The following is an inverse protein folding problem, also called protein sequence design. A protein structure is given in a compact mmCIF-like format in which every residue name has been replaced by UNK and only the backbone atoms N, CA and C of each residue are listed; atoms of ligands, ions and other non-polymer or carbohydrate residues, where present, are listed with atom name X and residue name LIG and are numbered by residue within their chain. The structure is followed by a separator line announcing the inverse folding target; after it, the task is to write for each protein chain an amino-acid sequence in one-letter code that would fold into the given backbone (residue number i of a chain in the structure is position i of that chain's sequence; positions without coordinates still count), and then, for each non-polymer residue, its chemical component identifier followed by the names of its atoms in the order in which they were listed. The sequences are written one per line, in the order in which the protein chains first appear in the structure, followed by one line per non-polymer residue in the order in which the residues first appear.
data_IF_600000753589
#
_entry.id   IF_600000753589
#
_cell.length_a   1.000
_cell.length_b   1.000
_cell.length_c   1.000
_cell.angle_alpha   90.00
_cell.angle_beta   90.00
_cell.angle_gamma   90.00
#
_symmetry.space_group_name_H-M   'P 1'
#
loop_
_entity.id
_entity.type
_entity.pdbx_description
1 polymer ?
#
# COMPACT_ATOMS: atom_id res chain seq x y z
N UNK A 1 -24.66 35.41 45.27
CA UNK A 1 -23.49 34.60 44.09
C UNK A 1 -23.58 33.18 43.73
N UNK A 2 -24.33 33.19 42.69
CA UNK A 2 -24.13 31.66 41.91
C UNK A 2 -22.64 31.57 40.51
N UNK A 3 -22.05 30.76 41.26
CA UNK A 3 -20.82 30.52 40.58
C UNK A 3 -21.27 29.29 38.92
N UNK A 4 -20.90 29.89 37.93
CA UNK A 4 -21.48 29.16 36.54
C UNK A 4 -19.99 28.77 36.65
N UNK A 5 -19.78 27.50 36.43
CA UNK A 5 -18.40 26.35 36.21
C UNK A 5 -19.41 26.02 34.39
N UNK A 6 -18.37 26.67 33.74
CA UNK A 6 -18.05 26.39 32.57
C UNK A 6 -17.27 25.27 32.30
N UNK A 7 -18.48 24.07 32.01
CA UNK A 7 -17.39 22.53 31.40
C UNK A 7 -17.35 23.03 29.96
N UNK A 8 -16.02 23.71 29.36
CA UNK A 8 -15.54 23.27 28.14
C UNK A 8 -15.23 21.75 27.62
N UNK A 9 -16.11 21.40 27.11
CA UNK A 9 -16.23 20.12 26.23
C UNK A 9 -15.40 19.69 25.23
N UNK A 10 -13.87 19.63 25.97
CA UNK A 10 -13.00 19.22 24.31
C UNK A 10 -13.11 17.57 23.59
N UNK A 11 -13.69 18.92 22.50
CA UNK A 11 -14.42 17.90 21.24
C UNK A 11 -13.13 17.33 20.89
N UNK A 12 -12.62 16.04 21.14
CA UNK A 12 -11.75 15.23 20.04
C UNK A 12 -11.82 14.85 19.20
N UNK A 13 -11.84 15.85 17.92
CA UNK A 13 -11.95 15.77 16.68
C UNK A 13 -11.05 14.64 16.26
N UNK A 14 -10.97 13.07 16.54
CA UNK A 14 -10.23 12.49 15.22
C UNK A 14 -9.98 12.34 13.93
N UNK A 15 -8.99 13.46 13.78
CA UNK A 15 -8.38 13.71 12.48
C UNK A 15 -8.34 12.35 11.82
N UNK A 16 -8.49 11.67 11.35
CA UNK A 16 -8.18 10.18 10.69
C UNK A 16 -8.01 10.86 9.23
N UNK A 17 -6.19 10.46 9.47
CA UNK A 17 -6.07 10.63 7.66
C UNK A 17 -6.87 10.17 6.88
N UNK A 18 -6.85 11.30 5.57
CA UNK A 18 -7.93 10.55 4.57
C UNK A 18 -7.00 9.45 3.54
N UNK A 19 -7.36 8.49 2.84
CA UNK A 19 -6.89 7.46 2.04
C UNK A 19 -6.45 8.22 0.73
N UNK A 20 -5.29 8.24 0.42
CA UNK A 20 -4.97 8.46 -0.79
C UNK A 20 -5.58 7.74 -1.66
N UNK A 21 -6.11 8.51 -2.60
CA UNK A 21 -7.41 8.01 -3.54
C UNK A 21 -7.53 8.80 -5.02
N UNK A 22 -7.32 7.76 -5.81
CA UNK A 22 -7.35 8.29 -7.45
C UNK A 22 -9.13 8.16 -7.66
N UNK A 23 -9.96 9.08 -8.04
CA UNK A 23 -11.15 9.04 -8.04
C UNK A 23 -11.18 8.93 -9.64
N UNK A 24 -11.82 8.26 -10.36
CA UNK A 24 -11.92 8.37 -11.39
C UNK A 24 -13.66 8.81 -12.28
N UNK A 25 -14.46 8.91 -10.92
CA UNK A 25 -16.10 9.17 -11.36
C UNK A 25 -16.58 7.53 -11.44
N UNK A 26 -16.03 6.79 -11.99
CA UNK A 26 -16.88 5.40 -11.74
C UNK A 26 -15.67 3.96 -11.28
N UNK A 27 -15.10 4.92 -10.72
CA UNK A 27 -13.70 4.00 -9.95
C UNK A 27 -12.99 4.77 -9.10
N UNK A 28 -12.62 3.77 -8.11
CA UNK A 28 -11.90 4.47 -7.29
C UNK A 28 -10.53 4.04 -6.83
N UNK A 29 -9.27 4.27 -7.19
CA UNK A 29 -8.18 3.14 -6.44
C UNK A 29 -7.41 4.41 -5.11
N UNK A 30 -8.02 3.34 -4.29
CA UNK A 30 -7.40 3.40 -2.86
C UNK A 30 -5.74 2.92 -2.59
N UNK A 31 -4.93 3.43 -2.75
CA UNK A 31 -3.86 3.55 -2.39
C UNK A 31 -3.17 3.33 -1.05
N UNK A 32 -4.00 3.88 -0.07
CA UNK A 32 -3.71 3.40 1.03
C UNK A 32 -3.88 2.13 1.64
N UNK A 33 -5.59 1.81 1.37
CA UNK A 33 -5.88 0.46 1.66
C UNK A 33 -5.20 -0.74 0.67
N UNK A 34 -5.25 -0.39 -0.76
CA UNK A 34 -4.43 -1.00 -2.04
C UNK A 34 -5.48 -1.60 -2.26
N UNK A 35 -5.84 -1.45 -2.67
CA UNK A 35 -7.57 -1.84 -3.74
C UNK A 35 -8.28 -0.89 -4.60
N UNK A 36 -9.10 -1.30 -5.30
CA UNK A 36 -9.79 -0.43 -5.98
C UNK A 36 -10.99 -1.03 -6.12
N UNK A 37 -12.51 0.05 -6.47
CA UNK A 37 -13.97 0.25 -6.41
C UNK A 37 -14.16 0.22 -7.67
N UNK A 38 -14.82 0.05 -8.41
CA UNK A 38 -15.68 0.30 -9.35
C UNK A 38 -16.94 -0.05 -9.60
N UNK A 39 -17.84 1.04 -9.70
CA UNK A 39 -19.41 0.90 -9.85
C UNK A 39 -19.65 0.26 -11.59
N UNK A 40 -20.80 -0.04 -11.68
CA UNK A 40 -21.66 -0.25 -13.03
C UNK A 40 -23.13 -0.14 -12.56
N UNK A 41 -24.03 0.79 -13.37
CA UNK A 41 -25.39 0.69 -13.44
C UNK A 41 -25.70 0.16 -14.65
N UNK A 42 -26.78 -0.73 -14.70
CA UNK A 42 -27.69 -0.73 -15.53
C UNK A 42 -28.24 0.49 -15.94
N UNK A 43 -29.31 0.11 -17.39
CA UNK A 43 -30.32 1.13 -17.85
C UNK A 43 -31.58 0.42 -17.03
N UNK A 44 -31.91 1.45 -16.94
CA UNK A 44 -33.65 1.42 -15.98
C UNK A 44 -34.75 0.61 -17.16
N UNK A 45 -35.45 0.38 -16.33
CA UNK A 45 -36.65 -0.77 -16.96
C UNK A 45 -36.37 -1.34 -17.25
N UNK A 46 -35.25 -2.60 -16.81
CA UNK A 46 -35.05 -3.56 -16.97
C UNK A 46 -35.26 -4.08 -15.64
N UNK A 47 -35.93 -6.00 -15.88
CA UNK A 47 -36.22 -6.93 -14.63
C UNK A 47 -35.27 -6.98 -13.73
N UNK A 48 -35.41 -7.59 -12.90
CA UNK A 48 -34.19 -7.50 -11.41
C UNK A 48 -33.37 -8.20 -11.72
N UNK A 49 -33.47 -9.86 -12.71
CA UNK A 49 -32.47 -10.58 -13.05
C UNK A 49 -31.27 -9.91 -13.85
N UNK A 50 -32.12 -8.99 -15.34
CA UNK A 50 -30.74 -8.41 -16.35
C UNK A 50 -30.39 -7.35 -15.99
N UNK A 51 -31.27 -6.36 -15.10
CA UNK A 51 -30.64 -5.22 -14.28
C UNK A 51 -29.21 -5.41 -13.64
N UNK A 52 -29.02 -6.62 -12.79
CA UNK A 52 -28.36 -7.24 -11.82
C UNK A 52 -27.12 -7.77 -12.37
N UNK A 53 -27.13 -8.23 -13.69
CA UNK A 53 -26.67 -9.00 -14.61
C UNK A 53 -25.66 -7.76 -15.12
N UNK A 54 -26.76 -6.80 -15.97
CA UNK A 54 -25.93 -5.49 -16.59
C UNK A 54 -25.04 -4.91 -16.17
N UNK A 55 -25.38 -4.49 -14.72
CA UNK A 55 -24.83 -3.86 -13.62
C UNK A 55 -23.34 -4.37 -13.60
N UNK A 56 -23.53 -5.63 -13.39
CA UNK A 56 -22.25 -6.47 -13.08
C UNK A 56 -20.86 -6.45 -14.11
N UNK A 57 -21.61 -6.54 -15.61
CA UNK A 57 -20.83 -6.74 -16.66
C UNK A 57 -20.37 -5.01 -16.90
N UNK A 58 -20.86 -3.84 -16.54
CA UNK A 58 -20.63 -2.56 -16.72
C UNK A 58 -19.16 -2.03 -15.62
N UNK A 59 -19.28 -3.25 -14.32
CA UNK A 59 -18.69 -2.42 -13.33
C UNK A 59 -17.37 -3.48 -13.72
N UNK A 60 -17.29 -4.40 -14.32
CA UNK A 60 -16.55 -5.27 -14.83
C UNK A 60 -15.12 -4.34 -15.83
N UNK A 61 -16.66 -3.96 -16.90
CA UNK A 61 -15.74 -3.09 -17.86
C UNK A 61 -15.21 -1.88 -17.39
N UNK A 62 -15.51 -0.97 -16.68
CA UNK A 62 -15.13 -0.19 -16.15
C UNK A 62 -13.92 -0.44 -15.27
N UNK A 63 -14.36 -1.42 -14.61
CA UNK A 63 -12.86 -1.59 -13.60
C UNK A 63 -11.59 -2.60 -14.69
N UNK A 64 -12.25 -2.95 -15.99
CA UNK A 64 -10.39 -3.65 -16.76
C UNK A 64 -10.38 -1.79 -17.18
N UNK A 65 -11.21 -1.26 -17.83
CA UNK A 65 -9.97 0.65 -17.88
C UNK A 65 -9.48 0.68 -17.11
N UNK A 66 -9.98 1.19 -16.03
CA UNK A 66 -9.21 1.62 -14.89
C UNK A 66 -8.01 0.99 -14.47
N UNK A 67 -7.77 -0.47 -14.13
CA UNK A 67 -6.87 -1.15 -13.79
C UNK A 67 -5.92 -1.66 -15.26
N UNK A 68 -5.69 -0.99 -16.28
CA UNK A 68 -5.30 -0.80 -17.95
C UNK A 68 -4.05 0.28 -17.55
N UNK A 69 -4.91 1.50 -16.89
CA UNK A 69 -4.36 2.88 -16.33
C UNK A 69 -2.96 2.75 -15.26
N UNK A 70 -2.86 1.44 -14.62
CA UNK A 70 -2.25 1.87 -13.46
C UNK A 70 -1.11 1.34 -13.08
N UNK A 71 -0.32 2.07 -13.04
CA UNK A 71 1.20 2.30 -13.16
C UNK A 71 1.91 0.72 -12.21
N UNK A 72 2.66 -0.31 -13.37
CA UNK A 72 3.38 -1.01 -12.20
C UNK A 72 4.77 -0.38 -11.81
N UNK A 73 5.43 0.04 -12.42
CA UNK A 73 6.76 1.06 -12.24
C UNK A 73 6.56 2.59 -13.07
N UNK A 74 7.90 3.20 -12.85
CA UNK A 74 8.14 4.01 -13.36
C UNK A 74 7.93 4.17 -15.05
N UNK A 75 7.55 3.09 -15.72
CA UNK A 75 8.17 2.68 -17.08
C UNK A 75 7.00 2.07 -17.79
N UNK A 76 5.81 1.27 -17.03
CA UNK A 76 5.05 0.27 -17.54
C UNK A 76 4.03 0.36 -16.75
N UNK A 77 3.04 0.43 -17.32
CA UNK A 77 1.12 -0.20 -17.00
C UNK A 77 1.29 -1.01 -17.15
N UNK A 78 -0.64 -1.42 -16.70
CA UNK A 78 -0.90 -2.86 -16.48
C UNK A 78 -0.96 -2.74 -18.03
N UNK A 79 -1.37 -2.03 -18.94
CA UNK A 79 -2.08 -2.34 -20.20
C UNK A 79 -0.46 -2.68 -20.94
N UNK A 80 0.54 -2.12 -20.88
CA UNK A 80 1.79 -2.42 -21.57
C UNK A 80 2.31 -3.84 -21.33
N UNK A 81 1.85 -4.21 -19.87
CA UNK A 81 1.96 -5.57 -19.82
C UNK A 81 1.46 -6.06 -20.40
N UNK A 82 -0.34 -6.20 -20.59
CA UNK A 82 -0.99 -6.67 -21.36
C UNK A 82 -1.02 -7.32 -22.70
N UNK A 83 -0.22 -5.84 -23.77
CA UNK A 83 0.00 -6.03 -24.84
C UNK A 83 0.96 -6.84 -24.83
N UNK A 84 2.21 -7.05 -24.13
CA UNK A 84 3.74 -7.69 -24.18
C UNK A 84 3.34 -9.39 -24.15
N UNK A 85 2.08 -9.84 -23.29
CA UNK A 85 1.64 -11.26 -23.08
C UNK A 85 0.58 -11.51 -22.76
N UNK A 86 -0.01 -12.20 -23.88
CA UNK A 86 -1.41 -13.18 -23.87
C UNK A 86 -1.68 -13.58 -22.41
N UNK A 87 -0.26 -14.18 -21.96
CA UNK A 87 -0.46 -14.76 -20.17
C UNK A 87 -0.87 -13.89 -19.58
N UNK A 88 -0.32 -12.78 -19.25
CA UNK A 88 -0.25 -11.76 -18.49
C UNK A 88 -1.83 -10.82 -18.97
N UNK A 89 -2.28 -10.67 -19.81
CA UNK A 89 -3.81 -10.38 -20.62
C UNK A 89 -4.90 -11.57 -20.52
N UNK A 90 -4.60 -12.53 -20.05
CA UNK A 90 -5.67 -13.55 -19.65
C UNK A 90 -5.43 -13.77 -18.15
N UNK A 91 -4.70 -13.28 -17.49
CA UNK A 91 -4.63 -13.39 -16.05
C UNK A 91 -5.27 -12.61 -15.29
N UNK A 92 -4.78 -11.35 -16.12
CA UNK A 92 -5.19 -9.88 -15.80
C UNK A 92 -7.17 -9.74 -16.00
N UNK A 93 -7.38 -10.47 -17.02
CA UNK A 93 -8.86 -10.53 -17.57
C UNK A 93 -9.71 -11.56 -16.67
N UNK A 94 -8.93 -12.47 -16.14
CA UNK A 94 -9.14 -13.55 -15.44
C UNK A 94 -9.79 -13.31 -14.06
N UNK A 95 -9.03 -12.30 -13.26
CA UNK A 95 -9.15 -11.50 -12.53
C UNK A 95 -9.73 -10.54 -12.25
N UNK A 96 -10.06 -9.79 -13.31
CA UNK A 96 -11.41 -8.77 -13.39
C UNK A 96 -12.80 -9.36 -13.13
N UNK A 97 -12.96 -10.44 -13.98
CA UNK A 97 -13.86 -11.10 -14.23
C UNK A 97 -14.79 -12.00 -12.67
N UNK A 98 -13.34 -12.56 -11.99
CA UNK A 98 -13.39 -12.84 -11.08
C UNK A 98 -13.33 -11.70 -9.29
N UNK A 99 -13.47 -10.54 -10.10
CA UNK A 99 -13.65 -9.79 -8.91
C UNK A 99 -14.78 -9.66 -8.02
N UNK A 100 -14.50 -9.43 -6.93
CA UNK A 100 -15.47 -9.55 -5.23
C UNK A 100 -16.45 -8.59 -5.66
N UNK A 101 -17.35 -9.23 -5.67
CA UNK A 101 -19.01 -8.13 -5.76
C UNK A 101 -18.93 -7.87 -4.53
N UNK A 102 -19.14 -6.40 -3.70
CA UNK A 102 -19.38 -6.55 -2.53
C UNK A 102 -20.65 -5.43 -2.34
N UNK A 103 -20.92 -5.48 -3.78
CA UNK A 103 -22.50 -4.96 -3.67
C UNK A 103 -22.95 -4.76 -5.03
N UNK A 104 -24.51 -5.28 -5.11
CA UNK A 104 -25.24 -5.42 -6.15
C UNK A 104 -26.93 -4.92 -6.08
N UNK A 105 -27.31 -3.81 -5.90
CA UNK A 105 -28.64 -3.26 -5.70
C UNK A 105 -29.56 -2.99 -6.76
N UNK A 106 -30.48 -3.57 -6.65
CA UNK A 106 -31.38 -3.17 -7.37
C UNK A 106 -33.23 -2.46 -6.97
N UNK A 107 -33.18 -1.18 -7.89
CA UNK A 107 -33.99 -0.16 -7.22
C UNK A 107 -35.37 -0.44 -8.24
N UNK A 108 -36.31 -0.81 -7.42
CA UNK A 108 -37.96 -0.93 -8.14
C UNK A 108 -38.42 0.22 -8.55
N UNK A 109 -38.24 1.64 -8.28
CA UNK A 109 -38.83 2.70 -8.63
C UNK A 109 -38.41 3.01 -10.14
N UNK A 110 -37.30 2.80 -10.59
CA UNK A 110 -36.94 2.70 -12.53
C UNK A 110 -36.28 2.01 -12.42
N UNK A 111 -36.23 0.46 -11.49
CA UNK A 111 -36.04 -1.03 -12.73
C UNK A 111 -34.85 -0.87 -12.74
N UNK A 112 -33.75 -0.25 -12.46
CA UNK A 112 -32.21 -0.29 -12.67
C UNK A 112 -31.73 -1.48 -11.58
N UNK A 113 -30.29 -1.35 -12.05
CA UNK A 113 -28.97 -2.18 -10.66
C UNK A 113 -27.69 -1.27 -10.32
N UNK A 114 -27.32 -1.21 -9.62
CA UNK A 114 -25.46 -0.77 -9.14
C UNK A 114 -25.28 -2.04 -8.34
N UNK A 115 -24.00 -2.20 -9.31
CA UNK A 115 -22.79 -3.37 -8.85
C UNK A 115 -21.78 -2.70 -8.18
N UNK A 116 -21.64 -3.07 -7.47
CA UNK A 116 -19.28 -2.67 -6.92
C UNK A 116 -18.82 -3.82 -6.92
N UNK A 117 -18.02 -3.61 -7.66
CA UNK A 117 -17.10 -4.39 -7.60
C UNK A 117 -15.70 -4.41 -7.14
N UNK A 118 -14.85 -4.38 -5.90
CA UNK A 118 -13.83 -4.56 -5.26
C UNK A 118 -12.49 -5.65 -5.74
N UNK A 119 -11.55 -4.86 -6.18
CA UNK A 119 -10.09 -5.73 -6.94
C UNK A 119 -8.59 -5.40 -5.69
N UNK A 120 -8.36 -6.26 -5.36
CA UNK A 120 -7.01 -6.05 -3.99
C UNK A 120 -5.66 -5.94 -5.06
N UNK A 121 -5.02 -4.73 -5.34
CA UNK A 121 -3.78 -4.19 -5.64
C UNK A 121 -2.52 -5.74 -5.72
N UNK A 122 -2.29 -6.17 -4.22
CA UNK A 122 -1.65 -7.50 -3.47
C UNK A 122 -1.83 -8.45 -4.44
N UNK A 123 -3.10 -9.20 -4.32
CA UNK A 123 -3.46 -10.23 -4.19
C UNK A 123 -4.60 -10.47 -5.41
N UNK A 124 -4.22 -9.77 -6.21
CA UNK A 124 -5.23 -10.22 -7.96
C UNK A 124 -4.39 -9.18 -8.35
N UNK A 125 -3.70 -8.16 -8.26
CA UNK A 125 -3.45 -7.45 -9.82
C UNK A 125 -1.53 -8.04 -9.26
N UNK A 126 -1.15 -7.82 -8.82
CA UNK A 126 0.48 -8.36 -8.46
C UNK A 126 0.53 -9.59 -8.47
N UNK A 127 -0.65 -10.49 -8.03
CA UNK A 127 -0.14 -12.00 -8.41
C UNK A 127 -0.31 -12.21 -9.94
N UNK A 128 -1.40 -11.84 -10.27
CA UNK A 128 -1.73 -11.87 -12.03
C UNK A 128 -0.43 -11.50 -13.09
N UNK A 129 0.51 -10.90 -12.17
CA UNK A 129 1.84 -10.01 -12.99
C UNK A 129 2.69 -11.27 -12.54
N UNK A 130 2.89 -11.45 -11.10
CA UNK A 130 4.41 -11.72 -10.75
C UNK A 130 4.48 -13.35 -10.44
N UNK A 131 3.61 -14.36 -10.82
CA UNK A 131 3.13 -15.83 -11.09
C UNK A 131 4.02 -16.31 -11.66
N UNK A 132 5.12 -16.10 -12.65
CA UNK A 132 5.72 -17.04 -13.65
C UNK A 132 6.60 -16.27 -14.21
N UNK A 133 8.05 -16.83 -13.99
CA UNK A 133 9.21 -16.62 -14.05
C UNK A 133 9.64 -17.42 -15.71
N UNK A 134 9.14 -19.10 -15.42
CA UNK A 134 9.30 -19.73 -16.41
C UNK A 134 8.82 -19.25 -18.07
N UNK A 135 7.57 -18.86 -17.61
CA UNK A 135 6.85 -18.26 -19.46
C UNK A 135 6.97 -17.07 -19.69
N UNK A 136 7.33 -15.96 -18.92
CA UNK A 136 7.99 -14.51 -19.18
C UNK A 136 8.93 -14.04 -20.01
N UNK A 137 9.44 -14.97 -20.60
CA UNK A 137 10.75 -14.85 -21.88
C UNK A 137 10.20 -14.72 -23.06
N UNK A 138 9.87 -13.22 -23.37
CA UNK A 138 9.56 -12.73 -24.85
C UNK A 138 10.32 -11.30 -25.03
N UNK A 139 10.21 -10.65 -23.63
CA UNK A 139 10.46 -9.42 -23.82
C UNK A 139 12.15 -8.95 -23.04
N UNK A 140 13.61 -8.63 -23.74
CA UNK A 140 14.47 -8.12 -22.79
C UNK A 140 13.94 -7.23 -21.84
N UNK A 141 13.22 -5.92 -22.04
CA UNK A 141 13.02 -4.96 -21.01
C UNK A 141 12.44 -5.51 -19.42
N UNK A 142 11.35 -6.39 -19.90
CA UNK A 142 10.45 -7.04 -18.75
C UNK A 142 11.47 -8.23 -18.32
N UNK A 143 12.11 -9.27 -18.69
CA UNK A 143 12.95 -10.00 -18.69
C UNK A 143 14.32 -9.73 -17.54
N UNK A 144 14.48 -8.48 -17.66
CA UNK A 144 15.30 -7.78 -17.30
C UNK A 144 15.01 -6.79 -15.59
N UNK A 145 13.52 -6.90 -15.87
CA UNK A 145 13.02 -6.19 -14.25
C UNK A 145 12.64 -7.27 -13.69
N UNK A 146 12.57 -8.54 -14.21
CA UNK A 146 11.66 -9.79 -13.49
C UNK A 146 13.04 -10.48 -12.49
N UNK A 147 14.23 -10.57 -13.69
CA UNK A 147 15.23 -11.35 -13.19
C UNK A 147 15.82 -10.45 -12.38
N UNK A 148 15.76 -9.24 -11.80
CA UNK A 148 16.27 -8.68 -10.34
C UNK A 148 15.46 -8.92 -9.37
N UNK A 149 14.09 -9.66 -9.99
CA UNK A 149 13.34 -9.89 -8.00
C UNK A 149 13.13 -11.40 -7.98
N UNK A 150 14.52 -11.79 -8.51
CA UNK A 150 14.64 -13.90 -8.89
C UNK A 150 14.89 -14.18 -7.47
N UNK A 151 13.53 -14.70 -6.87
CA UNK A 151 13.77 -16.25 -5.88
C UNK A 151 14.16 -16.01 -4.79
N UNK A 152 14.62 -15.05 -2.95
CA UNK A 152 14.85 -15.85 -2.21
C UNK A 152 12.87 -16.65 -1.47
N UNK A 153 13.37 -17.61 -1.44
CA UNK A 153 12.03 -18.49 -0.25
C UNK A 153 12.87 -18.27 1.07
N UNK A 154 12.57 -16.84 1.47
CA UNK A 154 13.19 -16.65 3.47
C UNK A 154 11.82 -16.16 3.81
N UNK A 155 11.19 -17.58 4.45
CA UNK A 155 9.80 -17.81 5.19
C UNK A 155 10.69 -16.47 6.56
N UNK A 156 10.11 -15.48 6.25
CA UNK A 156 10.10 -14.48 8.07
C UNK A 156 8.98 -14.34 7.80
N UNK A 157 9.16 -15.19 9.33
CA UNK A 157 7.88 -15.31 10.25
C UNK A 157 7.92 -13.61 11.27
N UNK A 158 9.31 -13.26 11.54
CA UNK A 158 9.38 -12.68 12.53
C UNK A 158 8.77 -10.97 12.95
N UNK A 159 8.19 -10.64 11.82
CA UNK A 159 8.30 -8.84 12.18
C UNK A 159 6.40 -9.08 12.48
N UNK A 160 5.81 -9.99 12.06
CA UNK A 160 4.71 -9.38 12.59
C UNK A 160 4.18 -10.54 14.19
N UNK A 161 4.96 -11.49 14.66
CA UNK A 161 5.41 -11.63 16.16
C UNK A 161 5.90 -10.80 16.56
N UNK A 162 6.75 -9.79 16.42
CA UNK A 162 7.15 -8.77 16.99
C UNK A 162 6.21 -7.74 17.52
N UNK A 163 5.60 -7.50 16.58
CA UNK A 163 4.14 -6.45 16.56
C UNK A 163 3.14 -6.52 17.90
N UNK A 164 2.94 -7.57 17.52
CA UNK A 164 1.77 -8.30 18.79
C UNK A 164 2.02 -8.90 19.93
N UNK A 165 3.45 -9.08 20.39
CA UNK A 165 3.90 -9.30 21.20
C UNK A 165 4.90 -7.72 22.03
N UNK A 166 4.99 -6.65 20.98
CA UNK A 166 4.95 -5.20 21.55
C UNK A 166 3.64 -4.71 21.70
N UNK A 167 2.71 -4.60 21.50
CA UNK A 167 1.18 -4.62 22.18
C UNK A 167 0.61 -5.07 23.30
N UNK A 168 1.56 -6.38 22.97
CA UNK A 168 1.02 -7.10 24.80
C UNK A 168 1.54 -6.73 25.62
N UNK A 169 2.64 -6.22 25.40
CA UNK A 169 4.00 -5.71 26.65
C UNK A 169 3.15 -4.57 27.04
N UNK A 170 2.91 -3.98 26.10
CA UNK A 170 2.33 -2.39 26.13
C UNK A 170 1.00 -2.48 27.07
N UNK A 171 -0.19 -3.66 26.86
CA UNK A 171 -1.14 -3.81 27.90
C UNK A 171 -0.68 -4.41 29.15
N UNK A 172 0.48 -5.13 28.85
CA UNK A 172 0.76 -5.82 30.24
C UNK A 172 1.80 -4.43 31.14
N UNK A 173 2.17 -3.46 31.11
CA UNK A 173 2.87 -2.26 31.24
C UNK A 173 1.97 -1.29 32.04
N UNK A 174 0.85 -1.21 30.91
CA UNK A 174 -0.24 -0.56 31.76
C UNK A 174 -1.33 -1.10 33.01
N UNK A 175 -1.35 -2.64 32.77
CA UNK A 175 -1.83 -3.52 33.83
C UNK A 175 -0.86 -3.19 35.36
N UNK A 176 0.77 -3.10 35.14
CA UNK A 176 1.40 -3.15 35.89
C UNK A 176 1.63 -2.06 36.79
N UNK A 177 1.44 -0.65 36.03
CA UNK A 177 0.95 0.41 36.23
C UNK A 177 0.50 0.79 37.42
N UNK A 178 -1.62 0.63 36.62
CA UNK A 178 -2.71 0.60 37.70
C UNK A 178 -2.23 -0.35 38.65
N UNK A 179 -1.73 -1.51 38.85
CA UNK A 179 -1.13 -2.50 39.88
C UNK A 179 -0.55 -2.20 41.28
N UNK A 180 0.25 -0.76 40.83
CA UNK A 180 1.38 0.01 41.54
C UNK A 180 2.93 -1.24 40.80
N UNK A 181 2.90 -2.05 40.72
CA UNK A 181 4.04 -3.16 40.86
C UNK A 181 5.40 -2.56 39.73
N UNK A 182 6.02 -1.52 40.94
CA UNK A 182 7.08 -0.70 40.13
C UNK A 182 8.41 -1.27 39.55
N UNK A 183 8.56 -2.72 40.33
CA UNK A 183 9.17 -3.74 39.71
C UNK A 183 9.23 -4.26 37.92
N UNK A 184 8.09 -4.96 38.07
CA UNK A 184 7.53 -5.37 36.62
C UNK A 184 7.44 -3.87 35.80
N UNK A 185 6.82 -2.59 36.00
CA UNK A 185 7.25 -1.48 35.25
C UNK A 185 8.45 -1.15 34.65
N UNK A 186 9.14 -1.29 35.76
CA UNK A 186 11.00 -0.87 35.22
C UNK A 186 11.49 -2.09 34.42
N UNK A 187 11.06 -3.40 34.39
CA UNK A 187 11.69 -4.10 34.24
C UNK A 187 10.74 -4.63 32.54
N UNK A 188 9.90 -4.26 32.34
CA UNK A 188 9.07 -4.05 30.67
C UNK A 188 9.39 -2.52 30.29
N UNK A 189 9.49 -1.54 31.19
CA UNK A 189 10.42 -0.19 29.79
C UNK A 189 11.96 -1.12 29.53
N UNK A 190 12.58 -1.96 30.38
CA UNK A 190 13.40 -1.77 29.76
C UNK A 190 13.82 -3.01 28.81
N UNK A 191 12.95 -4.08 29.05
CA UNK A 191 12.21 -4.80 27.17
C UNK A 191 12.18 -4.02 26.30
N UNK A 192 11.37 -2.95 26.47
CA UNK A 192 11.17 -2.03 25.38
C UNK A 192 11.71 -0.63 25.02
N UNK A 193 12.20 -0.52 26.28
CA UNK A 193 13.74 0.05 25.33
C UNK A 193 14.72 -0.28 25.17
N UNK A 194 15.19 -1.93 24.86
CA UNK A 194 15.94 -2.69 24.39
C UNK A 194 15.73 -2.79 22.83
N UNK A 195 14.24 -2.80 23.07
CA UNK A 195 13.46 -3.27 21.62
C UNK A 195 13.24 -2.01 20.77
N UNK A 196 13.82 -0.44 21.11
CA UNK A 196 13.88 0.53 20.91
C UNK A 196 15.17 1.13 20.47
N UNK A 197 16.43 0.80 21.41
CA UNK A 197 17.66 1.28 20.67
C UNK A 197 18.46 0.63 19.65
N UNK A 198 18.67 1.69 19.21
CA UNK A 198 19.17 1.34 17.94
C UNK A 198 18.89 0.74 16.16
N UNK A 199 17.15 0.26 16.33
CA UNK A 199 16.64 -0.70 15.29
C UNK A 199 15.58 0.66 14.63
N UNK A 200 15.64 0.91 13.68
CA UNK A 200 14.52 1.67 13.47
C UNK A 200 13.64 0.99 12.48
N UNK A 201 12.51 1.11 12.76
CA UNK A 201 11.36 0.00 12.17
C UNK A 201 10.77 0.31 11.26
N UNK A 202 11.05 1.30 10.20
CA UNK A 202 10.49 1.51 9.26
C UNK A 202 11.12 2.78 8.54
N UNK A 203 10.63 3.43 7.18
CA UNK A 203 11.31 4.07 6.42
C UNK A 203 10.05 5.10 6.55
N UNK A 204 9.61 6.59 7.02
CA UNK A 204 9.37 7.56 6.65
C UNK A 204 9.75 8.80 5.33
N UNK A 205 9.20 8.67 4.26
CA UNK A 205 9.75 9.46 3.04
C UNK A 205 8.61 10.52 2.65
N UNK A 206 9.05 11.56 3.01
CA UNK A 206 8.46 12.76 2.93
C UNK A 206 8.15 13.38 1.46
N UNK A 207 7.91 12.90 0.67
CA UNK A 207 7.16 13.17 -0.96
C UNK A 207 6.18 14.10 -1.15
N UNK A 208 6.11 15.18 0.25
CA UNK A 208 4.66 16.08 -0.61
C UNK A 208 5.43 17.33 -1.10
N UNK A 209 6.97 17.45 -1.41
CA UNK A 209 7.13 18.49 -2.44
C UNK A 209 7.97 18.02 -3.82
N UNK A 210 7.30 16.38 -3.97
CA UNK A 210 7.65 16.30 -5.30
C UNK A 210 6.26 15.82 -5.91
N UNK A 211 5.95 17.27 -6.63
CA UNK A 211 5.24 17.29 -7.54
C UNK A 211 4.88 16.17 -8.61
N UNK A 212 6.08 16.25 -9.12
CA UNK A 212 6.08 15.01 -10.21
C UNK A 212 5.99 13.91 -10.09
N UNK A 213 5.93 13.49 -8.83
CA UNK A 213 6.02 12.49 -8.62
C UNK A 213 4.65 11.56 -9.06
N UNK A 214 4.81 10.40 -9.92
CA UNK A 214 3.41 9.26 -9.81
C UNK A 214 3.66 7.96 -9.15
N UNK A 215 2.21 7.56 -8.73
CA UNK A 215 2.14 6.63 -7.85
C UNK A 215 1.92 5.49 -8.86
N UNK A 216 2.32 4.46 -8.60
CA UNK A 216 2.80 2.94 -9.18
C UNK A 216 3.09 2.28 -8.15
N UNK A 217 2.69 0.69 -8.49
CA UNK A 217 2.26 -0.76 -7.65
C UNK A 217 4.06 -0.82 -6.76
N UNK A 218 5.26 -0.82 -7.75
CA UNK A 218 6.40 -0.29 -7.61
C UNK A 218 7.03 0.77 -7.54
N UNK A 219 7.26 1.29 -6.63
CA UNK A 219 8.29 2.31 -6.46
C UNK A 219 9.32 1.68 -6.20
N UNK A 220 10.66 2.84 -7.11
CA UNK A 220 11.77 2.67 -6.67
C UNK A 220 12.48 3.41 -5.92
N UNK A 221 13.29 3.32 -4.93
CA UNK A 221 14.61 3.91 -4.21
C UNK A 221 15.43 3.57 -5.48
N UNK A 222 16.17 5.11 -6.06
CA UNK A 222 16.93 5.06 -6.45
C UNK A 222 18.81 5.66 -6.41
N UNK A 223 19.66 5.72 -6.64
CA UNK A 223 20.59 6.90 -6.42
C UNK A 223 21.07 7.80 -7.12
N UNK A 224 22.07 8.79 -7.55
CA UNK A 224 21.70 10.21 -7.83
C UNK A 224 22.23 9.20 -9.72
N UNK A 225 22.94 8.56 -9.48
CA UNK A 225 23.28 7.80 -10.91
C UNK A 225 21.70 6.59 -11.40
N UNK A 226 20.69 6.57 -10.84
CA UNK A 226 19.77 5.64 -11.06
C UNK A 226 19.68 4.40 -10.92
N UNK A 227 21.09 3.65 -10.00
CA UNK A 227 20.98 2.46 -9.65
C UNK A 227 19.90 2.27 -8.46
N UNK A 228 19.29 1.36 -8.36
CA UNK A 228 18.26 0.64 -7.81
C UNK A 228 18.66 0.40 -6.23
N UNK A 229 18.15 1.18 -4.97
CA UNK A 229 18.34 0.63 -4.07
C UNK A 229 17.03 -0.64 -3.20
N UNK A 230 15.82 0.04 -3.99
CA UNK A 230 14.82 -0.91 -3.31
C UNK A 230 13.83 -0.60 -4.50
N UNK A 231 12.89 -1.94 -4.56
CA UNK A 231 12.93 -3.02 -3.78
C UNK A 231 14.47 -3.81 -4.33
N UNK A 232 14.48 -4.13 -5.31
CA UNK A 232 15.85 -4.77 -5.78
C UNK A 232 15.65 -6.20 -5.50
N UNK A 233 16.65 -6.74 -5.39
CA UNK A 233 16.78 -8.18 -4.68
C UNK A 233 16.46 -8.52 -3.40
N UNK A 234 16.13 -7.41 -2.63
CA UNK A 234 15.71 -7.58 -0.98
C UNK A 234 14.17 -7.85 -0.97
N UNK A 235 13.09 -7.33 -1.50
CA UNK A 235 12.27 -7.70 -1.40
C UNK A 235 11.49 -8.57 -2.28
N UNK A 236 10.96 -9.55 -0.97
CA UNK A 236 10.16 -11.08 -2.15
C UNK A 236 9.38 -10.37 -2.58
N UNK A 237 8.88 -11.14 -4.08
CA UNK A 237 7.25 -11.34 -4.57
C UNK A 237 6.23 -11.63 -3.76
N UNK A 238 6.36 -12.65 -2.70
CA UNK A 238 4.85 -13.08 -1.81
C UNK A 238 5.68 -11.33 -0.75
N UNK A 239 6.25 -10.91 -0.73
CA UNK A 239 6.06 -9.63 0.31
C UNK A 239 5.62 -8.67 -0.62
N UNK A 240 5.86 -8.32 -1.58
CA UNK A 240 5.05 -7.12 -2.71
C UNK A 240 3.95 -7.39 -2.80
N UNK A 241 3.06 -9.03 -2.72
CA UNK A 241 1.75 -9.28 -2.68
C UNK A 241 1.00 -9.19 -1.96
N UNK A 242 1.92 -9.40 -0.86
CA UNK A 242 0.99 -9.29 1.03
C UNK A 242 0.88 -7.65 1.29
N UNK A 243 1.72 -6.89 0.63
CA UNK A 243 1.60 -5.18 1.45
C UNK A 243 0.96 -4.73 -0.23
N UNK A 244 0.35 -4.95 -0.84
CA UNK A 244 -0.20 -4.86 -2.09
C UNK A 244 0.19 -3.92 -2.96
N UNK A 245 1.27 -3.22 -2.22
CA UNK A 245 2.56 -2.01 -3.04
C UNK A 245 4.01 -2.03 -2.57
N UNK A 246 4.82 -2.13 -2.94
CA UNK A 246 6.40 -1.47 -2.57
C UNK A 246 6.27 -0.29 -1.41
N UNK A 247 5.57 0.33 -1.56
CA UNK A 247 5.23 1.42 -0.44
C UNK A 247 4.02 1.60 0.31
N UNK A 248 3.71 2.12 1.04
CA UNK A 248 2.62 2.68 1.46
C UNK A 248 2.43 4.01 0.86
N UNK A 249 0.81 4.60 0.93
CA UNK A 249 0.84 5.51 0.51
C UNK A 249 0.13 6.34 1.82
N UNK A 250 0.40 7.57 2.42
CA UNK A 250 -0.29 8.10 3.16
C UNK A 250 -0.34 9.79 3.30
N UNK A 251 -1.69 10.23 3.38
CA UNK A 251 -1.64 11.72 3.34
C UNK A 251 -1.16 11.87 5.32
N UNK A 252 -0.43 13.27 5.03
CA UNK A 252 -0.51 13.24 7.06
C UNK A 252 0.66 13.00 7.30
N UNK A 253 1.91 13.98 7.84
CA UNK A 253 3.46 13.00 8.51
C UNK A 253 2.89 12.54 9.72
N UNK A 254 2.19 13.17 10.47
CA UNK A 254 1.75 12.68 11.78
C UNK A 254 1.20 11.49 12.16
N UNK A 255 0.16 11.22 10.89
CA UNK A 255 -0.42 9.44 11.23
C UNK A 255 0.22 8.68 10.39
N UNK A 256 1.22 9.21 9.31
CA UNK A 256 1.93 8.06 8.68
C UNK A 256 2.79 7.62 9.64
N UNK A 257 3.50 8.54 10.57
CA UNK A 257 4.39 8.18 11.51
C UNK A 257 4.18 7.02 12.61
N UNK A 258 3.16 7.13 13.07
CA UNK A 258 2.02 6.23 13.72
C UNK A 258 2.27 5.27 12.94
N UNK A 259 1.53 4.73 11.64
CA UNK A 259 1.29 3.76 10.79
C UNK A 259 2.16 2.22 11.39
N UNK A 260 1.14 1.41 11.47
CA UNK A 260 1.89 0.14 11.80
C UNK A 260 2.31 -0.50 10.63
N UNK A 261 2.86 0.16 9.32
CA UNK A 261 3.72 -0.38 8.39
C UNK A 261 5.16 0.39 9.10
N UNK A 262 5.55 0.87 9.69
CA UNK A 262 6.91 2.25 10.25
C UNK A 262 6.56 1.95 11.15
N UNK A 263 5.90 1.93 12.33
CA UNK A 263 5.45 2.12 13.98
C UNK A 263 6.72 1.36 14.02
N UNK A 264 8.21 1.39 15.27
CA UNK A 264 7.44 3.05 16.06
C UNK A 264 8.49 3.61 16.18
N UNK A 265 9.62 3.64 15.57
CA UNK A 265 10.58 4.38 15.33
C UNK A 265 11.01 4.58 13.72
N UNK A 266 10.80 5.57 12.81
CA UNK A 266 10.80 4.99 11.31
C UNK A 266 12.36 6.07 11.03
N UNK A 267 12.63 5.83 9.86
CA UNK A 267 14.54 6.44 9.49
C UNK A 267 12.72 7.84 8.72
N UNK A 268 13.22 9.33 9.33
CA UNK A 268 12.81 9.83 8.52
C UNK A 268 13.25 10.56 7.59
N UNK A 269 13.08 10.54 6.07
CA UNK A 269 13.86 10.82 4.98
C UNK A 269 13.13 11.96 4.18
N UNK A 270 13.46 13.17 3.79
CA UNK A 270 13.17 14.05 2.73
C UNK A 270 13.72 14.28 1.60
N UNK A 271 13.52 12.95 0.40
CA UNK A 271 13.99 13.29 -0.83
C UNK A 271 13.79 14.72 -1.88
N UNK A 272 14.69 15.01 -2.80
CA UNK A 272 14.11 16.36 -3.72
C UNK A 272 14.16 16.37 -5.14
N UNK A 273 14.27 15.01 -5.30
CA UNK A 273 13.66 14.76 -6.68
C UNK A 273 13.13 13.38 -6.99
N UNK A 274 12.59 13.14 -8.33
CA UNK A 274 12.30 11.91 -8.76
C UNK A 274 13.49 11.52 -10.07
N UNK A 275 13.85 10.97 -10.22
CA UNK A 275 14.98 10.46 -11.21
C UNK A 275 14.35 10.32 -12.32
N UNK A 276 15.05 11.85 -13.49
CA UNK A 276 14.59 12.37 -14.96
C UNK A 276 12.99 12.32 -15.28
N UNK A 277 12.84 11.55 -16.15
CA UNK A 277 10.98 10.77 -16.58
C UNK A 277 10.74 9.62 -15.95
N UNK A 278 11.72 9.40 -14.91
CA UNK A 278 11.12 7.80 -14.22
C UNK A 278 10.22 8.28 -12.81
N UNK A 279 9.04 9.23 -12.80
CA UNK A 279 8.32 9.71 -12.00
C UNK A 279 7.84 9.04 -10.82
N UNK A 280 7.99 7.70 -10.67
CA UNK A 280 7.87 6.44 -9.56
C UNK A 280 9.35 6.05 -9.30
N UNK A 281 10.23 6.66 -9.33
CA UNK A 281 11.60 6.51 -8.97
C UNK A 281 12.11 8.30 -8.07
N UNK A 282 12.23 7.33 -6.78
CA UNK A 282 12.65 8.52 -6.02
C UNK A 282 14.16 8.78 -5.54
N UNK A 283 14.86 10.07 -5.97
CA UNK A 283 16.14 10.03 -5.72
C UNK A 283 16.66 9.73 -4.15
N UNK A 284 17.79 8.69 -3.98
CA UNK A 284 18.22 9.29 -2.61
C UNK A 284 19.89 9.59 -2.69
N UNK A 285 19.93 10.47 -2.37
CA UNK A 285 21.44 11.27 -2.11
C UNK A 285 22.38 10.37 -1.33
N UNK A 286 23.39 10.60 -1.04
CA UNK A 286 24.67 9.71 -0.91
C UNK A 286 24.35 10.01 0.86
N UNK A 287 24.17 10.89 1.37
CA UNK A 287 23.69 10.92 2.77
C UNK A 287 22.24 10.49 3.56
N UNK A 288 21.40 10.04 2.45
CA UNK A 288 20.37 9.93 2.77
C UNK A 288 20.77 8.08 2.65
N UNK A 289 21.01 8.04 1.82
CA UNK A 289 21.77 6.29 1.28
C UNK A 289 22.40 5.67 2.69
N UNK A 290 23.86 6.25 2.90
CA UNK A 290 24.07 6.13 4.61
C UNK A 290 23.53 6.02 5.65
N UNK A 291 22.12 7.06 5.76
CA UNK A 291 21.29 6.14 6.54
C UNK A 291 20.18 5.24 6.63
N UNK A 292 20.01 5.14 5.40
CA UNK A 292 19.15 3.46 4.74
C UNK A 292 20.33 2.33 4.95
N UNK A 293 21.37 2.52 4.67
CA UNK A 293 22.54 1.03 4.67
C UNK A 293 22.72 1.05 6.10
N UNK A 294 22.62 1.94 7.08
CA UNK A 294 22.52 1.76 8.89
C UNK A 294 21.62 1.09 9.27
N UNK A 295 20.35 0.43 8.41
CA UNK A 295 19.18 -0.19 9.05
C UNK A 295 19.42 -1.53 9.00
N UNK A 296 18.53 -2.10 9.69
CA UNK A 296 18.45 -3.63 9.93
C UNK A 296 17.70 -3.67 8.36
N UNK A 297 18.16 -5.11 8.06
CA UNK A 297 18.03 -5.43 6.42
C UNK A 297 16.22 -5.94 6.15
N UNK A 298 15.90 -6.08 7.33
CA UNK A 298 15.06 -7.15 7.69
C UNK A 298 13.86 -5.50 7.07
N UNK A 299 14.07 -3.88 7.68
CA UNK A 299 13.09 -3.11 6.86
C UNK A 299 12.59 -3.14 5.67
N UNK A 300 13.90 -3.11 5.01
CA UNK A 300 13.65 -3.35 3.60
C UNK A 300 13.13 -4.39 2.95
N UNK A 301 13.42 -5.34 3.79
CA UNK A 301 13.25 -6.94 2.75
C UNK A 301 11.33 -7.21 3.36
N UNK A 302 11.15 -6.14 4.54
CA UNK A 302 9.22 -6.44 4.90
C UNK A 302 8.98 -5.57 4.23
N UNK A 303 9.33 -4.35 3.10
CA UNK A 303 9.31 -3.21 2.68
C UNK A 303 8.10 -2.39 3.54
N UNK A 304 9.20 -2.16 5.27
CA UNK A 304 8.46 -1.04 5.79
C UNK A 304 8.68 0.41 5.33
N UNK A 305 8.25 0.77 4.62
CA UNK A 305 8.16 1.98 3.72
C UNK A 305 6.93 2.46 3.53
N UNK A 306 7.00 4.17 4.11
CA UNK A 306 5.64 4.69 3.39
C UNK A 306 6.21 6.30 2.65
N UNK A 307 5.23 6.60 2.03
CA UNK A 307 5.80 8.01 0.89
C UNK A 307 4.19 8.51 2.25
N UNK A 308 4.57 9.98 2.27
CA UNK A 308 3.87 11.01 2.71
C UNK A 308 3.39 12.14 1.94
N UNK A 309 2.51 12.11 1.29
CA UNK A 309 2.45 12.44 0.09
C UNK A 309 1.93 14.06 0.85
N UNK A 310 1.95 15.31 0.13
CA UNK A 310 1.30 16.46 0.36
C UNK A 310 -0.43 16.33 0.14
N UNK A 311 -0.78 17.21 0.55
CA UNK A 311 -2.51 17.47 0.64
C UNK A 311 -2.93 18.17 -0.39
#
# INVERSE_FOLDING_TARGET
MKKFTLLVLLLCLSLQSRDVIDDTGLCKINWTEGHILCEGESAEGQSSFAAKISAKVIAQRNLLEVVKGVQIDSEITIEDGMQTSDIISSRVQGVIRGGQIISNNYNNSNKSSIATIKLKMGKDLLSALLSDPKKLSWNEKIQKYWNDFSIISEAHASAVYMQKERETIQKLLEDLRTQGNSSGVVYLENVLSSMTKNNHTGILIDISQLDSFKKAMIVRLVDENGKEIYPANLVSKNMLMKRNTSVGYMFGYEEARNDKRVFHIPLEIKPDSVYRNKKSNIVINKKQLAMINALDADVLKQAKIILVLGD
#
